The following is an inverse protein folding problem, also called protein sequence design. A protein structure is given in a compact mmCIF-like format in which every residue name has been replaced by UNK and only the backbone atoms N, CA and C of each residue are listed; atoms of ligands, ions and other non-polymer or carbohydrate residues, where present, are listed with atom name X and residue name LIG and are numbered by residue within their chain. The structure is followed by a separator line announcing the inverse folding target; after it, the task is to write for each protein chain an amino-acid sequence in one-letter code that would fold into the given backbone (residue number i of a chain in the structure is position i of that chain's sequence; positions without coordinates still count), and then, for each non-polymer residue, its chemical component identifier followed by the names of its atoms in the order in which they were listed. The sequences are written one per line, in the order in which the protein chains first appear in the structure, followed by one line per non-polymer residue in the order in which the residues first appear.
data_IF_215022185970
#
_entry.id   IF_215022185970
#
_cell.length_a   1.000
_cell.length_b   1.000
_cell.length_c   1.000
_cell.angle_alpha   90.00
_cell.angle_beta   90.00
_cell.angle_gamma   90.00
#
_symmetry.space_group_name_H-M   'P 1'
#
loop_
_entity.id
_entity.type
_entity.pdbx_description
1 polymer ?
#
# COMPACT_ATOMS: atom_id res chain seq x y z
N UNK A 1 -14.41 27.78 -9.01
CA UNK A 1 -15.66 26.94 -8.65
C UNK A 1 -14.95 25.76 -8.66
N UNK A 2 -15.08 24.55 -7.30
CA UNK A 2 -14.77 23.29 -7.25
C UNK A 2 -15.57 22.79 -7.76
N UNK A 3 -15.05 21.53 -8.90
CA UNK A 3 -15.93 20.59 -9.83
C UNK A 3 -16.40 19.42 -8.85
N UNK A 4 -17.50 18.50 -9.70
CA UNK A 4 -18.10 17.68 -8.85
C UNK A 4 -16.74 16.27 -8.65
N UNK A 5 -15.81 16.49 -10.00
CA UNK A 5 -14.90 15.36 -10.17
C UNK A 5 -13.70 15.93 -8.72
N UNK A 6 -13.22 17.38 -8.63
CA UNK A 6 -12.33 17.77 -7.58
C UNK A 6 -13.09 17.22 -6.17
N UNK A 7 -14.08 17.59 -5.98
CA UNK A 7 -14.90 16.72 -4.88
C UNK A 7 -14.90 15.29 -4.52
N UNK A 8 -14.58 14.62 -5.32
CA UNK A 8 -14.99 13.48 -5.60
C UNK A 8 -13.48 12.42 -5.31
N UNK A 9 -12.33 13.11 -5.91
CA UNK A 9 -11.02 13.48 -5.60
C UNK A 9 -10.46 13.65 -3.91
N UNK A 10 -10.85 14.12 -3.52
CA UNK A 10 -11.03 15.02 -2.02
C UNK A 10 -11.78 13.88 -0.88
N UNK A 11 -12.80 13.04 -1.59
CA UNK A 11 -13.52 12.12 -1.25
C UNK A 11 -13.04 11.20 -0.79
N UNK A 12 -12.11 10.26 -2.22
CA UNK A 12 -11.64 9.50 -2.35
C UNK A 12 -10.06 9.88 -1.20
N UNK A 13 -9.45 10.81 -1.13
CA UNK A 13 -8.63 10.89 -0.53
C UNK A 13 -8.73 10.64 1.08
N UNK A 14 -9.90 11.41 1.59
CA UNK A 14 -10.43 11.61 3.10
C UNK A 14 -10.84 10.16 3.32
N UNK A 15 -11.54 9.33 2.53
CA UNK A 15 -11.89 8.32 2.67
C UNK A 15 -10.80 7.24 3.08
N UNK A 16 -9.88 7.05 2.09
CA UNK A 16 -8.86 6.19 2.12
C UNK A 16 -7.62 6.40 3.45
N UNK A 17 -7.82 7.54 3.81
CA UNK A 17 -7.43 8.22 5.49
C UNK A 17 -7.73 7.69 6.63
N UNK A 18 -9.59 7.97 6.21
CA UNK A 18 -9.87 7.39 7.34
C UNK A 18 -9.82 5.55 7.27
N UNK A 19 -10.03 5.05 6.51
CA UNK A 19 -9.66 3.74 6.54
C UNK A 19 -8.64 3.17 7.55
N UNK A 20 -7.27 3.69 6.94
CA UNK A 20 -6.51 3.35 7.18
C UNK A 20 -6.19 4.07 8.71
N UNK A 21 -6.59 5.32 8.97
CA UNK A 21 -6.46 5.56 10.87
C UNK A 21 -7.10 4.57 11.61
N UNK A 22 -8.67 4.06 11.06
CA UNK A 22 -9.33 3.10 11.60
C UNK A 22 -8.92 1.81 12.31
N UNK A 23 -8.24 1.54 11.09
CA UNK A 23 -7.38 -0.05 10.91
C UNK A 23 -6.13 0.18 12.13
N UNK A 24 -5.28 1.44 11.88
CA UNK A 24 -4.70 1.88 13.15
C UNK A 24 -5.28 1.84 14.85
N UNK A 25 -6.32 2.63 14.86
CA UNK A 25 -7.03 2.77 15.94
C UNK A 25 -7.58 1.36 16.34
N UNK A 26 -8.11 0.62 15.99
CA UNK A 26 -8.38 -1.05 16.22
C UNK A 26 -7.68 -1.91 16.48
N UNK A 27 -6.05 -1.90 16.32
CA UNK A 27 -5.19 -2.44 16.70
C UNK A 27 -4.69 -1.72 18.25
N UNK A 28 -4.78 -0.82 18.29
CA UNK A 28 -5.17 0.05 19.64
C UNK A 28 -5.88 -0.36 20.52
N UNK A 29 -7.00 -0.02 20.48
CA UNK A 29 -8.09 -0.05 21.05
C UNK A 29 -8.10 -1.84 21.69
N UNK A 30 -8.07 -2.79 21.11
CA UNK A 30 -7.68 -4.34 21.00
C UNK A 30 -6.66 -4.28 21.93
N UNK A 31 -5.54 -4.01 21.70
CA UNK A 31 -4.45 -3.94 22.77
C UNK A 31 -4.22 -3.32 24.32
N UNK A 32 -5.44 -2.63 24.23
CA UNK A 32 -5.90 -1.65 25.66
C UNK A 32 -7.09 -2.32 26.08
N UNK A 33 -7.98 -3.38 25.42
CA UNK A 33 -8.44 -4.30 26.10
C UNK A 33 -10.47 -4.32 25.44
N UNK A 34 -10.43 -3.02 24.54
CA UNK A 34 -11.55 -2.18 24.50
C UNK A 34 -12.32 -3.04 23.15
N UNK A 35 -12.18 -4.65 23.29
CA UNK A 35 -12.80 -5.40 22.22
C UNK A 35 -14.09 -4.79 20.98
N UNK A 36 -14.78 -4.07 22.06
CA UNK A 36 -16.13 -3.56 20.94
C UNK A 36 -15.94 -2.65 20.54
N UNK A 37 -14.87 -1.73 21.04
CA UNK A 37 -14.35 -0.39 20.50
C UNK A 37 -13.28 -0.51 19.06
N UNK A 38 -12.90 -1.98 19.17
CA UNK A 38 -12.20 -2.39 18.38
C UNK A 38 -12.40 -3.39 16.92
N UNK A 39 -13.86 -3.65 17.65
CA UNK A 39 -14.67 -3.94 16.30
C UNK A 39 -15.21 -3.07 15.76
N UNK A 40 -15.70 -2.03 16.08
CA UNK A 40 -16.34 -0.72 15.47
C UNK A 40 -15.51 -0.05 14.73
N UNK A 41 -14.15 0.30 15.28
CA UNK A 41 -13.40 0.49 13.69
C UNK A 41 -12.82 0.13 12.65
N UNK A 42 -13.16 -1.44 13.42
CA UNK A 42 -12.89 -2.38 11.94
C UNK A 42 -14.19 -2.13 10.87
N UNK A 43 -15.11 -2.14 11.44
CA UNK A 43 -16.34 -2.36 11.13
C UNK A 43 -16.51 -1.27 10.48
N UNK A 44 -16.18 0.15 10.79
CA UNK A 44 -16.22 1.81 10.06
C UNK A 44 -15.39 1.94 8.83
N UNK A 45 -13.72 1.02 9.16
CA UNK A 45 -12.93 0.86 8.19
C UNK A 45 -13.34 0.07 6.80
N UNK A 46 -13.55 -0.82 7.10
CA UNK A 46 -14.62 -1.47 5.53
C UNK A 46 -15.62 -0.50 4.99
N UNK A 47 -16.45 0.58 5.55
CA UNK A 47 -17.11 1.08 5.44
C UNK A 47 -16.42 2.05 4.79
N UNK A 48 -15.71 2.79 4.95
CA UNK A 48 -14.63 3.67 4.55
C UNK A 48 -14.25 3.23 3.23
N UNK A 49 -13.98 1.67 3.26
CA UNK A 49 -13.41 1.11 1.71
C UNK A 49 -14.47 1.23 0.92
N UNK A 50 -15.42 1.06 1.51
CA UNK A 50 -16.47 0.86 0.07
C UNK A 50 -16.94 2.71 -0.12
N UNK A 51 -17.00 3.58 0.35
CA UNK A 51 -17.43 4.75 -0.05
C UNK A 51 -15.92 4.98 -0.86
N UNK A 52 -14.36 4.87 -0.58
CA UNK A 52 -13.69 5.37 -1.42
C UNK A 52 -13.59 4.56 -2.93
N UNK A 53 -13.97 3.34 -2.50
CA UNK A 53 -14.00 2.39 -3.87
C UNK A 53 -15.40 2.67 -5.08
N UNK A 54 -16.37 3.09 -4.42
CA UNK A 54 -17.68 3.70 -4.75
C UNK A 54 -17.42 5.33 -5.88
N UNK A 55 -16.41 5.85 -4.94
CA UNK A 55 -15.72 7.18 -5.64
C UNK A 55 -14.81 7.10 -6.54
N UNK A 56 -13.68 5.88 -6.64
CA UNK A 56 -13.18 5.77 -7.95
C UNK A 56 -13.59 4.98 -9.31
N UNK A 57 -14.98 4.32 -8.88
CA UNK A 57 -15.80 3.96 -9.56
C UNK A 57 -16.79 5.12 -10.45
N UNK A 58 -16.96 6.30 -9.79
CA UNK A 58 -17.42 7.73 -10.43
C UNK A 58 -16.50 8.54 -11.04
N UNK A 59 -15.56 8.39 -10.31
CA UNK A 59 -14.34 8.83 -11.49
C UNK A 59 -13.65 8.49 -12.58
N UNK A 60 -14.34 7.12 -12.94
CA UNK A 60 -13.43 6.01 -13.73
C UNK A 60 -12.48 5.44 -13.82
N UNK A 61 -11.51 5.67 -12.51
CA UNK A 61 -10.24 5.36 -12.31
C UNK A 61 -10.29 3.60 -11.67
N UNK A 62 -11.10 3.09 -12.52
CA UNK A 62 -11.43 1.53 -12.15
C UNK A 62 -11.41 0.80 -13.68
N UNK A 63 -10.27 0.35 -14.15
CA UNK A 63 -10.30 0.35 -15.96
C UNK A 63 -9.81 -1.58 -15.82
N UNK A 64 -9.13 -1.38 -16.94
CA UNK A 64 -8.63 -2.91 -17.50
C UNK A 64 -7.55 -3.21 -16.23
N UNK A 65 -7.27 -4.70 -15.90
CA UNK A 65 -6.25 -5.33 -15.38
C UNK A 65 -5.13 -4.67 -15.61
N UNK A 66 -4.83 -4.54 -17.05
CA UNK A 66 -3.46 -4.40 -17.33
C UNK A 66 -3.21 -2.74 -17.55
N UNK A 67 -4.81 -1.67 -17.27
CA UNK A 67 -4.84 0.00 -17.33
C UNK A 67 -4.41 -0.27 -15.75
N UNK A 68 -4.77 -0.98 -15.03
CA UNK A 68 -4.77 -0.52 -13.38
C UNK A 68 -3.50 -0.79 -12.71
N UNK A 69 -3.09 -2.00 -13.36
CA UNK A 69 -1.24 -2.34 -13.32
C UNK A 69 -0.32 -1.30 -13.91
N UNK A 70 -0.77 -0.68 -14.87
CA UNK A 70 0.08 0.24 -15.41
C UNK A 70 0.06 1.77 -14.29
N UNK A 71 -1.32 1.81 -14.11
CA UNK A 71 -1.31 3.09 -13.15
C UNK A 71 -0.56 2.95 -11.80
N UNK A 72 -0.56 1.52 -11.26
CA UNK A 72 0.43 0.96 -10.25
C UNK A 72 1.79 1.12 -10.66
N UNK A 73 2.35 1.04 -11.93
CA UNK A 73 3.52 1.14 -11.83
C UNK A 73 3.79 2.64 -12.22
N UNK A 74 3.24 3.62 -12.77
CA UNK A 74 3.44 5.03 -13.00
C UNK A 74 3.12 5.46 -11.22
N UNK A 75 2.21 4.73 -10.15
CA UNK A 75 2.64 5.61 -8.89
C UNK A 75 3.47 4.71 -8.57
N UNK A 76 3.91 4.06 -8.34
CA UNK A 76 5.00 3.15 -7.59
C UNK A 76 6.73 3.90 -8.10
N UNK A 77 6.69 4.29 -9.33
CA UNK A 77 8.09 4.46 -9.93
C UNK A 77 7.87 6.11 -9.81
N UNK A 78 6.63 6.90 -9.86
CA UNK A 78 6.97 8.42 -9.52
C UNK A 78 7.17 8.23 -7.41
N UNK A 79 6.60 7.24 -7.02
CA UNK A 79 7.14 7.40 -5.27
C UNK A 79 8.54 7.29 -4.86
N UNK A 80 9.01 5.90 -5.77
CA UNK A 80 10.44 5.61 -5.71
C UNK A 80 11.64 6.61 -6.10
N UNK A 81 11.33 7.01 -7.58
CA UNK A 81 12.02 8.29 -8.40
C UNK A 81 12.06 9.41 -7.60
N UNK A 82 11.01 10.17 -7.45
CA UNK A 82 10.36 11.39 -7.56
C UNK A 82 10.05 12.22 -5.62
N UNK A 83 9.29 10.96 -5.47
CA UNK A 83 8.37 11.37 -3.78
C UNK A 83 9.06 11.36 -2.67
N UNK A 84 9.52 9.97 -2.75
CA UNK A 84 10.57 9.85 -1.38
C UNK A 84 11.51 10.13 -1.38
N UNK A 85 13.02 10.04 -2.18
CA UNK A 85 13.49 10.35 -2.12
C UNK A 85 14.28 11.75 -1.38
N UNK A 86 14.06 12.70 -1.77
CA UNK A 86 13.76 14.04 -1.16
C UNK A 86 13.25 14.73 0.36
N UNK A 87 12.09 13.42 0.11
CA UNK A 87 11.75 13.66 2.03
C UNK A 87 12.40 12.23 3.09
N UNK A 88 13.30 11.11 2.37
CA UNK A 88 14.18 10.87 3.02
C UNK A 88 15.43 11.43 3.27
N UNK A 89 15.79 12.12 2.45
CA UNK A 89 17.18 13.34 2.92
C UNK A 89 16.63 14.44 3.78
N UNK A 90 15.53 15.30 3.56
CA UNK A 90 14.72 15.93 4.73
C UNK A 90 14.62 15.52 5.89
N UNK A 91 14.18 14.09 5.87
CA UNK A 91 13.29 13.68 6.91
C UNK A 91 15.00 12.95 7.95
N UNK A 92 16.11 13.00 7.40
CA UNK A 92 18.04 12.61 7.84
C UNK A 92 17.73 13.98 8.49
N UNK A 93 17.90 14.97 7.15
CA UNK A 93 18.53 16.61 7.65
C UNK A 93 17.92 16.94 9.08
N UNK A 94 16.46 16.62 9.44
CA UNK A 94 15.77 17.03 10.52
C UNK A 94 15.87 16.24 11.84
N UNK A 95 16.58 15.09 11.55
CA UNK A 95 17.12 14.32 12.67
C UNK A 95 15.53 13.19 12.55
N UNK A 96 14.27 13.50 12.08
CA UNK A 96 13.10 13.25 12.17
C UNK A 96 12.91 11.49 12.50
N UNK A 97 12.12 11.00 13.34
CA UNK A 97 11.87 9.59 13.00
C UNK A 97 11.40 8.99 12.11
N UNK A 98 10.56 9.62 10.96
CA UNK A 98 9.98 9.54 9.99
C UNK A 98 11.07 8.80 9.11
N UNK A 99 12.76 9.35 9.29
CA UNK A 99 13.46 8.81 7.87
C UNK A 99 13.50 7.56 7.95
N UNK A 100 13.13 6.61 9.09
CA UNK A 100 13.37 5.12 9.00
C UNK A 100 11.74 4.69 7.83
N UNK A 101 10.90 5.21 7.74
CA UNK A 101 9.72 4.75 7.18
C UNK A 101 9.45 5.16 5.87
N UNK A 102 10.59 6.20 5.59
CA UNK A 102 10.61 6.75 4.21
C UNK A 102 11.83 5.72 3.62
N UNK A 103 13.02 5.55 4.20
CA UNK A 103 13.53 4.48 3.51
C UNK A 103 13.26 3.36 3.42
N UNK A 104 12.31 2.82 4.30
CA UNK A 104 11.36 1.23 4.00
C UNK A 104 10.70 1.47 2.70
N UNK A 105 9.64 2.40 2.71
CA UNK A 105 8.83 2.84 1.52
C UNK A 105 9.64 2.75 0.11
N UNK A 106 10.35 3.58 0.24
CA UNK A 106 11.65 3.91 -1.32
C UNK A 106 12.36 2.71 -1.41
N UNK A 107 12.91 1.62 -0.67
CA UNK A 107 13.23 0.29 -1.04
C UNK A 107 12.33 -0.61 -1.29
N UNK A 108 10.61 -0.39 -0.85
CA UNK A 108 9.82 -1.32 -0.95
C UNK A 108 9.12 -1.38 -2.28
N UNK A 109 8.87 -0.01 -2.70
CA UNK A 109 8.11 0.63 -3.95
C UNK A 109 8.71 0.56 -5.21
N UNK A 110 10.14 0.62 -5.10
CA UNK A 110 10.94 0.01 -6.49
C UNK A 110 10.50 -1.61 -6.53
N UNK A 111 10.68 -2.27 -5.72
CA UNK A 111 10.77 -3.59 -5.99
C UNK A 111 8.57 -3.98 -6.29
N UNK A 112 7.80 -2.90 -5.74
CA UNK A 112 6.28 -3.22 -6.36
C UNK A 112 6.44 -2.72 -7.63
N UNK A 113 6.98 -1.52 -8.31
CA UNK A 113 6.96 -1.46 -9.17
C UNK A 113 7.54 -2.35 -10.43
N UNK A 114 8.57 -3.28 -9.95
CA UNK A 114 8.86 -4.47 -10.54
C UNK A 114 7.92 -5.73 -10.59
N UNK A 115 7.47 -5.98 -9.75
CA UNK A 115 6.62 -6.99 -9.56
C UNK A 115 5.58 -6.68 -10.37
N UNK A 116 4.49 -5.82 -10.61
CA UNK A 116 4.12 -4.96 -11.26
C UNK A 116 3.70 -4.81 -12.55
N UNK A 117 5.16 -4.31 -13.01
CA UNK A 117 5.66 -5.20 -14.25
C UNK A 117 5.46 -5.92 -15.03
N UNK A 118 6.03 -7.05 -13.93
CA UNK A 118 6.07 -8.72 -14.09
C UNK A 118 4.68 -9.04 -14.88
N UNK A 119 3.66 -8.49 -13.87
CA UNK A 119 2.23 -8.54 -13.59
C UNK A 119 1.81 -8.36 -15.20
N UNK A 120 2.27 -7.32 -15.24
CA UNK A 120 1.65 -6.51 -17.00
C UNK A 120 1.99 -7.12 -17.85
N UNK A 121 3.34 -8.11 -18.12
CA UNK A 121 3.38 -8.95 -18.99
C UNK A 121 3.00 -10.03 -19.50
N UNK A 122 2.41 -10.91 -17.97
CA UNK A 122 1.67 -11.97 -18.07
C UNK A 122 0.18 -11.37 -18.78
N UNK A 123 -0.55 -10.63 -18.28
CA UNK A 123 -1.34 -10.14 -18.78
C UNK A 123 -1.54 -9.65 -20.27
N UNK A 124 -0.44 -8.71 -20.57
CA UNK A 124 -0.64 -9.15 -22.04
C UNK A 124 -0.55 -9.71 -22.84
N UNK A 125 0.18 -10.87 -22.30
CA UNK A 125 0.50 -12.46 -23.34
C UNK A 125 -1.13 -13.02 -22.74
N UNK A 126 -2.28 -12.58 -22.36
CA UNK A 126 -3.88 -13.38 -21.67
C UNK A 126 -3.36 -14.16 -20.73
N UNK A 127 -2.23 -14.61 -20.00
CA UNK A 127 -2.07 -15.37 -19.37
C UNK A 127 -1.59 -14.62 -17.16
N UNK A 128 -2.01 -15.25 -16.46
CA UNK A 128 -1.96 -14.88 -15.09
C UNK A 128 -0.42 -14.97 -14.72
N UNK A 129 -0.15 -14.40 -13.71
CA UNK A 129 1.42 -14.52 -12.95
C UNK A 129 1.52 -16.00 -12.78
N UNK A 130 2.61 -17.02 -13.05
CA UNK A 130 3.26 -17.80 -12.68
C UNK A 130 3.89 -17.74 -11.15
N UNK A 131 3.10 -17.33 -10.35
CA UNK A 131 3.57 -17.89 -8.72
C UNK A 131 2.30 -17.98 -7.73
N UNK A 132 2.61 -19.05 -6.84
CA UNK A 132 1.75 -19.43 -5.74
C UNK A 132 1.51 -18.49 -4.60
N UNK A 133 2.61 -18.15 -4.05
CA UNK A 133 2.48 -17.36 -2.56
C UNK A 133 3.61 -16.07 -2.67
N UNK A 134 2.94 -15.01 -2.31
CA UNK A 134 3.15 -13.90 -2.02
C UNK A 134 3.35 -13.62 -0.36
N UNK A 135 4.45 -13.31 0.06
CA UNK A 135 5.03 -12.74 1.29
C UNK A 135 5.06 -11.31 1.30
N UNK A 136 4.45 -10.85 2.69
CA UNK A 136 4.84 -9.64 2.88
C UNK A 136 5.54 -9.39 4.29
N UNK A 137 6.85 -8.50 4.35
CA UNK A 137 7.32 -7.92 5.26
C UNK A 137 6.25 -7.13 6.12
N UNK A 138 6.07 -7.35 7.73
CA UNK A 138 4.84 -7.06 8.36
C UNK A 138 5.90 -5.52 8.98
N UNK A 139 7.04 -5.44 8.73
CA UNK A 139 7.93 -4.13 8.91
C UNK A 139 7.88 -3.19 8.22
N UNK A 140 8.44 -3.11 7.18
CA UNK A 140 8.58 -2.37 5.76
C UNK A 140 7.61 -2.39 4.61
N UNK A 141 7.06 -3.67 4.47
CA UNK A 141 6.17 -3.71 3.20
C UNK A 141 7.17 -4.29 2.10
N UNK A 142 8.20 -4.61 2.12
CA UNK A 142 9.19 -5.58 1.29
C UNK A 142 7.80 -6.93 0.62
N UNK A 143 7.77 -7.26 -0.31
CA UNK A 143 7.30 -8.30 -1.19
C UNK A 143 7.88 -9.05 -1.54
N UNK A 144 7.79 -10.24 -1.51
CA UNK A 144 8.76 -11.62 -2.12
C UNK A 144 7.61 -12.44 -2.79
N UNK A 145 8.07 -12.82 -3.96
CA UNK A 145 6.98 -13.79 -5.11
C UNK A 145 7.75 -15.58 -4.36
N UNK A 146 6.53 -16.54 -4.34
CA UNK A 146 6.97 -17.75 -4.14
C UNK A 146 7.65 -18.16 -2.40
N UNK A 147 8.89 -17.55 -2.03
CA UNK A 147 9.31 -18.22 -0.96
C UNK A 147 10.17 -16.57 -0.19
N UNK A 148 9.33 -16.63 1.23
CA UNK A 148 10.43 -15.36 2.11
C UNK A 148 11.63 -15.59 2.00
N UNK A 149 12.64 -14.63 2.01
CA UNK A 149 14.04 -14.54 2.27
C UNK A 149 13.97 -15.12 3.76
N UNK A 150 15.49 -15.47 3.81
CA UNK A 150 16.10 -15.74 5.17
C UNK A 150 16.24 -14.56 5.78
N UNK A 151 16.13 -13.68 5.52
CA UNK A 151 16.47 -11.96 5.81
C UNK A 151 16.02 -11.19 5.05
N UNK A 152 15.22 -10.25 5.54
CA UNK A 152 14.28 -8.96 4.36
C UNK A 152 15.26 -8.33 4.23
N UNK A 153 15.71 -7.97 2.67
CA UNK A 153 16.89 -7.34 2.27
C UNK A 153 16.28 -5.81 2.26
N UNK A 154 15.13 -4.76 2.94
CA UNK A 154 14.98 -3.66 3.30
C UNK A 154 15.57 -3.55 4.84
N UNK A 155 14.71 -4.34 5.62
CA UNK A 155 14.80 -3.91 7.34
C UNK A 155 15.75 -4.99 8.18
N UNK A 156 16.09 -5.84 7.17
CA UNK A 156 16.73 -7.38 7.88
C UNK A 156 15.78 -8.06 9.21
N UNK A 157 14.44 -7.67 8.97
CA UNK A 157 13.35 -9.00 9.48
C UNK A 157 13.51 -10.46 8.89
N UNK A 158 13.69 -11.18 10.37
CA UNK A 158 13.67 -12.96 9.83
C UNK A 158 12.40 -13.24 9.11
N UNK A 159 12.87 -14.14 8.31
CA UNK A 159 11.78 -14.95 7.30
C UNK A 159 10.82 -15.52 8.09
N UNK A 160 10.84 -15.69 9.76
CA UNK A 160 9.38 -16.36 9.81
C UNK A 160 8.92 -15.05 10.79
N UNK A 161 9.09 -14.08 10.37
CA UNK A 161 8.10 -12.46 10.04
C UNK A 161 7.02 -12.41 9.48
N UNK A 162 7.64 -12.70 8.54
CA UNK A 162 6.64 -12.65 6.56
C UNK A 162 5.53 -12.90 6.71
N UNK A 163 4.74 -12.88 6.42
CA UNK A 163 3.03 -12.87 6.57
C UNK A 163 2.76 -13.31 4.77
N UNK A 164 2.49 -14.99 4.92
CA UNK A 164 1.84 -15.03 3.60
C UNK A 164 0.29 -14.27 3.07
N UNK A 165 0.63 -14.05 2.02
CA UNK A 165 -1.00 -13.08 1.57
C UNK A 165 -1.81 -14.28 0.49
N UNK A 166 -2.65 -14.49 1.50
CA UNK A 166 -3.73 -14.88 0.68
C UNK A 166 -4.90 -14.71 -0.63
#
# INVERSE_FOLDING_TARGET
MTTTKDNLKEAFSGESQANQKYRAFAKKAEAEGFANIAKLFRTTAEAERIHAEGHLKALDMIASTAENLQSAIDGETYEFTTMYPPMVEKANADGHKAKTMFKFAVDAEAVHADIYAKALEAVKKGVDMDVKEFYLCPVCGYIELGKAPEKCPVCGAKQAMFTQIA
#
